data_IF_863219568716
#
_entry.id   IF_863219568716
#
_cell.length_a   1.000
_cell.length_b   1.000
_cell.length_c   1.000
_cell.angle_alpha   90.00
_cell.angle_beta   90.00
_cell.angle_gamma   90.00
#
_symmetry.space_group_name_H-M   'P 1'
#
loop_
_entity.id
_entity.type
_entity.pdbx_description
1 polymer ?
#
# COMPACT_ATOMS: atom_id res chain seq x y z
N UNK A 1 12.45 -11.30 7.14
CA UNK A 1 12.76 -10.37 6.96
C UNK A 1 11.73 -9.62 8.04
N UNK A 2 11.86 -8.47 8.54
CA UNK A 2 11.22 -8.00 9.48
C UNK A 2 11.41 -6.31 8.99
N UNK A 3 9.98 -5.49 9.15
CA UNK A 3 10.20 -4.76 9.34
C UNK A 3 9.44 -3.54 10.36
N UNK A 4 9.51 -2.33 11.10
CA UNK A 4 8.80 -1.82 11.62
C UNK A 4 8.27 -0.06 11.08
N UNK A 5 7.07 0.32 11.35
CA UNK A 5 7.10 1.83 11.11
C UNK A 5 6.59 2.60 12.61
N UNK A 6 7.25 3.69 12.86
CA UNK A 6 6.93 4.96 13.84
C UNK A 6 6.30 6.20 13.59
N UNK A 7 6.02 6.83 14.53
CA UNK A 7 5.33 8.03 14.18
C UNK A 7 3.66 8.32 13.77
N UNK A 8 3.87 9.55 14.51
CA UNK A 8 2.14 10.09 14.07
C UNK A 8 2.01 11.15 13.06
N UNK A 9 0.71 11.44 12.37
CA UNK A 9 0.76 11.99 11.31
C UNK A 9 1.06 14.01 11.31
N UNK A 10 1.12 13.96 12.81
CA UNK A 10 1.84 15.88 12.52
C UNK A 10 3.04 15.44 13.36
N UNK A 11 3.40 14.62 13.77
CA UNK A 11 4.71 14.31 14.77
C UNK A 11 6.07 15.28 13.51
N UNK A 12 7.42 14.97 14.35
CA UNK A 12 8.39 15.26 13.46
C UNK A 12 8.84 14.61 12.42
N UNK A 13 8.70 13.52 12.45
CA UNK A 13 9.04 12.33 11.04
C UNK A 13 8.26 10.96 11.12
N UNK A 14 7.80 10.23 10.23
CA UNK A 14 8.02 8.87 10.42
C UNK A 14 9.20 8.20 10.28
N UNK A 15 9.22 6.82 10.78
CA UNK A 15 10.74 6.41 11.11
C UNK A 15 10.11 5.01 10.30
N UNK A 16 11.34 4.43 9.58
CA UNK A 16 10.67 3.18 9.13
C UNK A 16 12.08 2.22 9.20
N UNK A 17 11.81 0.98 9.55
CA UNK A 17 12.97 0.33 9.97
C UNK A 17 12.81 -1.18 9.11
N UNK A 18 13.63 -1.55 8.39
CA UNK A 18 13.93 -3.02 7.70
C UNK A 18 15.40 -4.03 7.55
N UNK A 19 14.93 -4.66 8.30
CA UNK A 19 16.33 -5.80 8.43
C UNK A 19 15.67 -7.19 7.57
N UNK A 20 16.85 -7.44 7.16
CA UNK A 20 17.16 -8.80 6.00
C UNK A 20 17.05 -8.47 4.70
N UNK A 21 17.41 -7.45 4.15
CA UNK A 21 18.02 -7.20 2.89
C UNK A 21 19.05 -7.33 2.49
N UNK A 22 19.74 -8.35 1.60
CA UNK A 22 20.96 -9.04 1.59
C UNK A 22 21.81 -7.95 0.84
N UNK A 23 22.97 -7.42 1.38
CA UNK A 23 24.02 -6.74 0.87
C UNK A 23 24.41 -6.54 -0.65
N UNK A 24 24.75 -5.15 -0.94
CA UNK A 24 25.04 -4.77 -2.21
C UNK A 24 23.83 -4.34 -3.11
N UNK A 25 22.61 -4.20 -2.98
CA UNK A 25 21.48 -3.73 -3.65
C UNK A 25 21.53 -2.24 -3.30
N UNK A 26 21.38 -2.09 -4.62
CA UNK A 26 21.34 -0.29 -4.72
C UNK A 26 20.04 0.27 -4.89
N UNK A 27 20.15 1.15 -3.55
CA UNK A 27 18.90 2.29 -3.22
C UNK A 27 19.66 3.51 -2.95
N UNK A 28 18.83 3.77 -3.34
CA UNK A 28 19.40 6.10 -2.95
C UNK A 28 17.98 6.50 -2.75
N UNK A 29 18.08 8.10 -2.13
CA UNK A 29 17.12 8.53 -1.66
C UNK A 29 16.41 8.76 -2.92
N UNK A 30 16.40 9.22 -3.78
CA UNK A 30 15.64 9.40 -5.52
C UNK A 30 15.05 8.43 -5.55
N UNK A 31 15.30 6.43 -5.12
CA UNK A 31 14.42 5.97 -5.39
C UNK A 31 13.13 5.98 -4.54
N UNK A 32 13.42 6.09 -3.17
CA UNK A 32 12.46 6.42 -2.81
C UNK A 32 11.27 7.26 -2.74
N UNK A 33 12.08 8.79 -3.17
CA UNK A 33 11.25 9.78 -3.38
C UNK A 33 10.32 9.71 -4.48
N UNK A 34 11.12 9.43 -5.35
CA UNK A 34 10.41 8.72 -6.73
C UNK A 34 8.78 8.27 -6.03
N UNK A 35 8.94 6.76 -5.54
CA UNK A 35 7.57 5.79 -4.79
C UNK A 35 6.28 7.09 -4.16
N UNK A 36 7.20 7.65 -3.47
CA UNK A 36 6.90 8.92 -1.91
C UNK A 36 5.46 10.01 -3.39
N UNK A 37 6.71 10.10 -4.48
CA UNK A 37 5.76 11.20 -5.24
C UNK A 37 4.26 10.43 -5.88
N UNK A 38 4.84 9.33 -6.13
CA UNK A 38 3.78 8.17 -6.85
C UNK A 38 2.73 8.44 -5.76
N UNK A 39 2.70 8.13 -4.56
CA UNK A 39 1.78 8.01 -3.32
C UNK A 39 1.08 9.54 -3.95
N UNK A 40 1.41 10.58 -4.12
CA UNK A 40 0.58 11.74 -3.99
C UNK A 40 -0.31 11.83 -4.95
N UNK A 41 0.13 10.94 -6.45
CA UNK A 41 -0.81 11.26 -7.44
C UNK A 41 -2.22 11.29 -7.32
N UNK A 42 -2.88 11.69 -8.24
CA UNK A 42 -4.48 11.44 -8.08
C UNK A 42 -5.42 12.47 -7.92
N UNK A 43 -6.60 12.54 -8.89
CA UNK A 43 -7.36 13.68 -8.39
C UNK A 43 -8.29 13.58 -6.99
N UNK A 44 -8.78 14.22 -6.82
CA UNK A 44 -9.94 14.18 -5.81
C UNK A 44 -8.84 14.13 -4.56
N UNK A 45 -7.65 14.51 -4.21
CA UNK A 45 -6.45 14.77 -3.47
C UNK A 45 -6.62 16.03 -2.29
N UNK A 46 -6.72 16.22 -1.31
CA UNK A 46 -6.78 17.51 -0.28
C UNK A 46 -5.49 18.08 -0.87
N UNK A 47 -5.43 19.78 -0.33
CA UNK A 47 -4.81 20.48 -1.08
C UNK A 47 -3.66 20.48 -0.16
N UNK A 48 -3.40 19.44 1.20
CA UNK A 48 -2.15 18.82 1.75
C UNK A 48 -1.01 18.11 0.28
N UNK A 49 -1.31 17.90 -0.08
CA UNK A 49 -0.99 16.94 -1.16
C UNK A 49 0.34 17.56 -2.07
N UNK A 50 -0.61 18.87 -2.55
CA UNK A 50 0.64 19.93 -3.04
C UNK A 50 1.59 20.42 -2.80
N UNK A 51 1.81 20.61 -1.77
CA UNK A 51 2.69 21.34 -0.68
C UNK A 51 3.77 20.91 0.23
N UNK A 52 2.82 19.18 0.43
CA UNK A 52 3.76 18.18 1.32
C UNK A 52 4.90 17.62 0.59
N UNK A 53 6.05 18.40 0.84
CA UNK A 53 7.34 17.89 0.20
C UNK A 53 8.32 17.08 1.53
N UNK A 54 7.51 15.53 1.72
CA UNK A 54 8.37 14.32 2.26
C UNK A 54 9.53 14.60 2.07
N UNK A 55 10.50 14.96 2.99
CA UNK A 55 12.04 14.93 3.03
C UNK A 55 12.33 13.48 3.46
N UNK A 56 12.93 12.86 2.72
CA UNK A 56 14.00 11.90 2.93
C UNK A 56 15.10 11.62 3.29
N UNK A 57 15.25 10.82 4.33
CA UNK A 57 16.44 10.80 4.83
C UNK A 57 16.96 9.27 5.55
N UNK A 58 18.39 8.53 4.77
CA UNK A 58 18.64 7.25 4.74
C UNK A 58 19.26 7.62 6.01
N UNK A 59 18.98 6.68 7.08
CA UNK A 59 20.31 7.39 8.58
C UNK A 59 20.91 5.77 8.72
N UNK A 60 20.69 4.98 8.01
CA UNK A 60 22.02 3.83 8.41
C UNK A 60 21.19 2.82 7.73
N UNK A 61 22.19 1.71 6.92
CA UNK A 61 22.21 0.72 6.49
C UNK A 61 22.47 0.49 4.89
N UNK A 62 22.75 1.57 4.25
CA UNK A 62 23.20 1.95 2.87
C UNK A 62 24.84 2.99 2.62
N UNK A 63 25.20 2.78 2.12
CA UNK A 63 26.42 3.45 1.69
C UNK A 63 27.14 3.31 0.22
N UNK A 64 27.31 4.84 0.00
CA UNK A 64 27.68 4.94 -1.55
C UNK A 64 26.49 3.90 -2.59
N UNK A 65 25.07 4.34 -2.09
CA UNK A 65 23.92 3.86 -2.77
C UNK A 65 23.68 2.22 -3.33
N UNK A 66 24.88 1.44 -2.10
CA UNK A 66 24.62 0.03 -1.74
C UNK A 66 24.59 0.00 -0.61
N UNK A 67 23.44 -1.48 0.01
CA UNK A 67 23.01 -1.73 1.18
C UNK A 67 24.03 -2.65 1.82
N UNK A 68 24.13 -2.42 2.81
CA UNK A 68 25.29 -3.05 3.83
C UNK A 68 24.93 -4.42 4.23
N UNK A 69 23.73 -4.97 4.26
CA UNK A 69 23.34 -6.60 4.56
C UNK A 69 22.80 -6.14 6.05
N UNK A 70 22.66 -5.07 7.02
CA UNK A 70 22.68 -4.51 8.21
C UNK A 70 20.48 -3.67 8.21
N UNK A 71 20.64 -3.45 9.40
CA UNK A 71 19.16 -3.08 9.36
C UNK A 71 19.35 -1.48 8.70
N UNK A 72 18.29 -1.59 8.03
CA UNK A 72 18.18 0.34 6.66
C UNK A 72 17.16 0.64 7.51
N UNK A 73 17.74 2.36 8.20
CA UNK A 73 16.56 3.00 8.80
C UNK A 73 16.48 3.98 7.81
N UNK A 74 15.08 4.45 8.03
CA UNK A 74 14.66 5.64 6.65
C UNK A 74 13.85 6.32 7.71
N UNK A 75 14.17 8.05 7.32
CA UNK A 75 13.14 8.94 8.12
C UNK A 75 12.31 9.32 6.50
N UNK A 76 11.61 9.85 7.11
CA UNK A 76 10.16 10.88 6.27
C UNK A 76 9.79 11.54 6.78
N UNK A 77 10.27 13.12 6.88
CA UNK A 77 9.79 14.46 7.59
C UNK A 77 9.10 14.54 7.29
N UNK A 78 8.53 16.05 8.37
CA UNK A 78 7.54 16.28 8.28
C UNK A 78 7.15 17.93 7.95
N UNK A 79 7.06 18.48 6.54
CA UNK A 79 7.13 19.86 6.77
C UNK A 79 6.40 20.50 7.28
N UNK A 80 5.27 20.10 8.47
CA UNK A 80 3.95 21.21 8.87
C UNK A 80 5.07 21.08 10.55
N UNK A 81 5.75 20.33 10.81
CA UNK A 81 6.16 20.33 12.24
C UNK A 81 6.55 21.32 13.00
N UNK A 82 7.04 22.23 12.12
CA UNK A 82 7.50 24.00 13.05
C UNK A 82 6.08 24.14 13.64
N UNK A 83 4.68 23.96 13.05
CA UNK A 83 3.41 24.29 13.39
C UNK A 83 2.82 23.57 14.34
N UNK A 84 3.45 22.30 14.54
CA UNK A 84 2.83 21.40 15.92
C UNK A 84 4.05 20.72 16.89
N UNK A 85 5.15 21.41 16.74
CA UNK A 85 6.02 21.01 17.70
C UNK A 85 5.83 21.32 19.14
N UNK A 86 4.95 22.12 19.57
CA UNK A 86 4.60 22.25 21.23
C UNK A 86 3.45 21.33 21.52
N UNK A 87 2.09 21.11 20.64
CA UNK A 87 1.54 20.52 20.67
C UNK A 87 1.44 18.60 20.76
N UNK A 88 2.44 18.53 19.96
CA UNK A 88 3.00 16.75 19.66
C UNK A 88 4.72 16.94 20.54
N UNK A 89 4.77 17.59 21.03
CA UNK A 89 6.24 17.20 21.75
C UNK A 89 6.38 15.77 22.76
N UNK A 90 7.14 15.53 22.69
CA UNK A 90 7.29 14.04 23.59
C UNK A 90 7.70 14.49 25.15
N UNK A 91 7.94 15.94 25.78
CA UNK A 91 8.69 16.39 26.55
C UNK A 91 7.45 17.26 27.20
N UNK A 92 7.37 17.40 28.44
CA UNK A 92 6.26 18.60 28.87
C UNK A 92 6.43 20.05 28.31
N UNK A 93 5.63 20.09 27.98
CA UNK A 93 4.91 22.04 27.49
C UNK A 93 4.15 22.43 28.84
N UNK A 94 4.46 23.88 29.22
CA UNK A 94 3.85 24.39 29.92
C UNK A 94 2.43 24.63 29.41
N UNK A 95 1.69 24.56 30.14
CA UNK A 95 0.21 24.82 29.88
C UNK A 95 -0.33 26.17 29.23
N UNK A 96 -0.03 27.13 29.68
CA UNK A 96 0.22 28.44 28.83
C UNK A 96 0.54 28.90 27.81
N UNK A 97 1.45 27.91 27.45
CA UNK A 97 2.19 27.79 25.97
C UNK A 97 1.20 27.06 24.80
N UNK A 98 0.23 26.01 25.20
CA UNK A 98 -0.14 25.66 24.36
C UNK A 98 -2.39 25.51 25.03
N UNK A 99 -2.64 25.76 25.97
CA UNK A 99 -4.02 25.57 26.12
C UNK A 99 -4.99 26.23 25.22
N UNK A 100 -4.94 27.79 24.25
CA UNK A 100 -5.46 29.04 23.51
C UNK A 100 -4.93 28.00 22.20
N UNK A 101 -4.19 27.29 21.80
CA UNK A 101 -3.95 26.74 20.52
C UNK A 101 -5.47 26.03 20.16
N UNK A 102 -5.76 26.21 19.08
CA UNK A 102 -6.84 25.65 18.17
C UNK A 102 -6.29 24.44 17.96
N UNK A 103 -4.92 23.85 17.95
CA UNK A 103 -4.22 22.01 17.73
C UNK A 103 -4.25 21.53 18.35
N UNK A 104 -3.87 22.15 19.81
CA UNK A 104 -4.72 21.62 20.96
C UNK A 104 -6.13 20.98 21.95
N UNK A 105 -6.85 22.16 20.91
CA UNK A 105 -7.96 21.74 21.69
C UNK A 105 -8.33 20.19 21.88
N UNK A 106 -9.50 19.25 22.51
CA UNK A 106 -9.64 17.92 22.58
C UNK A 106 -10.00 17.29 21.91
N UNK A 107 -10.20 16.21 20.56
CA UNK A 107 -10.80 15.76 20.05
C UNK A 107 -11.77 14.42 20.60
N UNK A 108 -13.09 14.95 21.14
CA UNK A 108 -14.12 14.17 21.71
C UNK A 108 -16.10 13.85 20.87
N UNK A 109 -15.33 14.58 19.67
CA UNK A 109 -16.39 13.76 18.80
C UNK A 109 -15.95 13.03 17.49
N UNK A 110 -15.81 11.33 18.18
CA UNK A 110 -15.38 10.67 17.08
C UNK A 110 -15.97 10.48 15.82
N UNK A 111 -15.34 9.88 14.91
CA UNK A 111 -15.78 9.92 13.43
C UNK A 111 -16.26 8.66 13.41
N UNK A 112 -17.54 8.10 12.42
CA UNK A 112 -18.10 6.71 12.22
C UNK A 112 -17.11 6.48 10.96
N UNK A 113 -16.88 4.94 11.29
CA UNK A 113 -15.68 4.48 10.45
C UNK A 113 -14.45 4.52 10.77
N UNK A 114 -14.40 5.34 11.71
CA UNK A 114 -12.35 5.54 11.74
C UNK A 114 -11.84 5.22 13.15
N UNK A 115 -10.68 5.06 13.57
CA UNK A 115 -10.51 4.28 15.02
C UNK A 115 -10.60 5.23 16.24
N UNK A 116 -10.95 6.13 16.08
CA UNK A 116 -11.36 6.99 16.92
C UNK A 116 -11.85 6.48 18.05
N UNK A 117 -13.45 6.24 18.74
CA UNK A 117 -13.92 5.83 19.17
C UNK A 117 -13.64 4.47 20.02
N UNK A 118 -13.13 3.81 19.20
CA UNK A 118 -12.78 1.98 19.49
C UNK A 118 -11.11 2.19 20.17
N UNK A 119 -10.78 3.25 19.40
CA UNK A 119 -9.05 3.24 20.05
C UNK A 119 -8.68 4.53 21.80
N UNK A 120 -9.91 5.35 21.65
CA UNK A 120 -10.23 5.88 22.91
C UNK A 120 -10.82 4.65 23.70
N UNK A 121 -11.53 3.94 23.43
CA UNK A 121 -12.15 2.53 24.68
C UNK A 121 -10.84 1.62 24.90
N UNK A 122 -10.30 1.07 23.99
CA UNK A 122 -9.11 0.67 24.19
C UNK A 122 -7.78 1.08 25.19
N UNK A 123 -7.56 2.45 24.65
CA UNK A 123 -6.33 2.86 25.52
C UNK A 123 -6.51 3.68 26.88
N UNK A 124 -7.98 3.87 27.04
CA UNK A 124 -8.45 4.68 28.33
C UNK A 124 -8.04 6.61 28.05
N UNK A 125 -8.50 6.94 27.08
CA UNK A 125 -8.21 8.24 27.08
C UNK A 125 -9.56 8.76 26.29
N UNK A 126 -9.65 10.36 27.28
CA UNK A 126 -10.57 11.35 26.47
C UNK A 126 -10.85 11.75 25.18
N UNK A 127 -9.66 12.40 24.71
CA UNK A 127 -9.30 12.87 23.56
C UNK A 127 -8.70 11.24 22.26
N UNK A 128 -9.33 11.94 21.04
CA UNK A 128 -8.71 10.75 20.14
C UNK A 128 -7.93 11.17 19.32
N UNK A 129 -7.01 12.45 19.91
CA UNK A 129 -6.03 12.76 19.45
C UNK A 129 -4.95 11.76 19.37
N UNK A 130 -4.07 11.08 20.01
CA UNK A 130 -3.04 9.99 20.20
C UNK A 130 -3.60 8.90 19.16
N UNK A 131 -5.19 8.49 19.06
CA UNK A 131 -5.23 7.25 17.91
C UNK A 131 -5.26 7.78 16.51
N UNK A 132 -5.36 8.93 16.32
CA UNK A 132 -6.15 9.62 15.19
C UNK A 132 -4.71 9.78 14.37
N UNK A 133 -3.77 10.24 15.44
CA UNK A 133 -1.88 10.29 14.74
C UNK A 133 -1.79 9.49 14.41
N UNK A 134 -1.83 8.13 14.60
CA UNK A 134 -1.43 6.69 14.80
C UNK A 134 -1.81 6.07 13.41
N UNK A 135 -3.62 6.42 13.49
CA UNK A 135 -4.46 5.59 12.27
C UNK A 135 -4.07 6.42 11.36
N UNK A 136 -3.53 7.36 11.64
CA UNK A 136 -3.69 8.40 9.59
C UNK A 136 -2.97 7.26 8.75
N UNK A 137 -3.82 7.48 7.27
CA UNK A 137 -2.92 7.16 6.85
C UNK A 137 -1.51 7.96 5.80
N UNK A 138 -1.06 9.09 6.48
CA UNK A 138 -0.02 9.04 6.30
C UNK A 138 1.33 8.04 6.69
N UNK A 139 1.11 7.46 7.74
CA UNK A 139 1.83 6.10 8.18
C UNK A 139 2.19 5.58 6.87
N UNK A 140 1.42 5.56 5.99
CA UNK A 140 1.83 4.54 4.79
C UNK A 140 2.76 5.38 3.71
N UNK A 141 3.32 6.10 3.83
CA UNK A 141 4.58 7.17 3.68
C UNK A 141 5.98 6.21 3.84
N UNK A 142 6.01 6.13 5.35
CA UNK A 142 6.76 4.92 5.45
C UNK A 142 6.77 3.70 5.24
N UNK A 143 5.62 2.70 5.27
CA UNK A 143 5.28 1.59 4.28
C UNK A 143 6.14 1.67 2.82
N UNK A 144 5.72 2.66 2.10
CA UNK A 144 6.36 2.89 0.79
C UNK A 144 7.50 3.22 1.01
N UNK A 145 8.32 3.83 1.62
CA UNK A 145 9.56 4.02 1.63
C UNK A 145 10.19 2.96 1.75
N UNK A 146 9.69 1.56 2.54
CA UNK A 146 10.40 0.40 2.92
C UNK A 146 10.13 -0.69 1.54
N UNK A 147 8.86 -0.38 0.69
CA UNK A 147 8.31 -0.85 -0.55
C UNK A 147 9.21 -0.97 -1.20
N UNK A 148 10.13 1.04 -1.68
CA UNK A 148 11.07 1.19 -2.47
C UNK A 148 12.02 0.32 -2.62
N UNK A 149 12.97 0.02 -1.30
CA UNK A 149 13.76 -0.97 -0.99
C UNK A 149 14.01 -2.65 -1.48
N UNK A 150 12.26 -3.29 -0.91
CA UNK A 150 11.81 -4.17 -1.29
C UNK A 150 12.10 -4.23 -3.25
N UNK A 151 10.98 -3.27 -3.56
CA UNK A 151 11.03 -3.06 -5.30
C UNK A 151 12.92 -3.34 -5.39
N UNK A 152 13.57 -2.46 -5.40
CA UNK A 152 15.12 -2.35 -5.59
C UNK A 152 15.40 -3.75 -5.29
N UNK A 153 15.56 -4.59 -4.56
CA UNK A 153 15.91 -5.84 -4.13
C UNK A 153 15.49 -6.66 -5.25
N UNK A 154 13.99 -6.61 -4.93
CA UNK A 154 13.54 -7.48 -6.06
C UNK A 154 14.03 -7.48 -7.75
N UNK A 155 13.44 -6.40 -8.13
CA UNK A 155 14.50 -6.21 -9.76
C UNK A 155 15.55 -6.67 -9.85
N UNK A 156 16.34 -6.16 -8.98
CA UNK A 156 18.04 -6.70 -9.04
C UNK A 156 18.57 -8.12 -8.49
N UNK A 157 17.47 -8.94 -8.03
CA UNK A 157 18.04 -10.37 -7.56
C UNK A 157 17.10 -11.44 -8.48
N UNK A 158 15.73 -10.95 -8.83
CA UNK A 158 14.94 -12.14 -9.37
C UNK A 158 14.27 -11.23 -10.72
N UNK A 159 14.20 -9.80 -10.83
CA UNK A 159 13.76 -9.32 -11.94
C UNK A 159 12.53 -9.48 -12.14
N UNK A 160 11.95 -9.28 -10.84
CA UNK A 160 10.42 -8.99 -10.75
C UNK A 160 9.77 -7.76 -10.18
N UNK A 161 8.78 -7.24 -11.17
CA UNK A 161 8.58 -5.56 -11.35
C UNK A 161 7.01 -5.97 -11.13
N UNK A 162 6.66 -4.61 -10.39
CA UNK A 162 5.04 -4.17 -10.05
C UNK A 162 5.32 -3.00 -9.95
N UNK A 163 3.29 -3.25 -10.56
CA UNK A 163 2.48 -1.89 -11.00
C UNK A 163 1.24 -1.77 -10.16
N UNK A 164 0.26 -0.65 -10.57
CA UNK A 164 -1.17 -0.74 -9.69
C UNK A 164 -1.76 0.56 -10.47
N UNK A 165 -2.84 -0.19 -10.77
CA UNK A 165 -4.49 0.39 -11.21
C UNK A 165 -5.25 0.46 -10.89
N UNK A 166 -6.05 1.11 -11.14
CA UNK A 166 -7.56 1.60 -10.68
C UNK A 166 -8.56 0.64 -11.13
N UNK A 167 -9.33 0.09 -10.64
CA UNK A 167 -10.30 -0.67 -11.41
C UNK A 167 -11.41 -0.42 -10.89
N UNK A 168 -12.27 0.62 -10.17
CA UNK A 168 -12.95 0.96 -9.86
C UNK A 168 -13.03 2.65 -9.02
N UNK A 169 -14.29 3.80 -9.55
CA UNK A 169 -14.10 4.35 -8.20
C UNK A 169 -15.22 4.70 -7.96
N UNK A 170 -15.97 4.33 -6.48
CA UNK A 170 -17.63 4.63 -7.04
C UNK A 170 -18.17 3.42 -7.53
N UNK A 171 -19.08 3.94 -8.17
CA UNK A 171 -19.92 3.23 -8.69
C UNK A 171 -19.08 2.75 -10.25
N UNK A 172 -18.45 3.53 -10.64
CA UNK A 172 -17.61 3.45 -11.96
C UNK A 172 -16.45 2.19 -11.81
N UNK A 173 -16.80 1.36 -12.97
CA UNK A 173 -15.76 0.17 -13.09
C UNK A 173 -15.26 -0.03 -14.26
N UNK A 174 -13.96 -0.40 -14.55
CA UNK A 174 -13.53 -1.30 -15.83
C UNK A 174 -13.81 -2.20 -16.02
N UNK A 175 -14.41 -2.56 -17.36
CA UNK A 175 -15.31 -3.17 -17.96
C UNK A 175 -14.50 -4.75 -17.93
N UNK A 176 -15.72 -5.95 -17.88
CA UNK A 176 -14.85 -7.37 -17.16
C UNK A 176 -14.33 -7.74 -18.77
N UNK A 177 -13.23 -8.34 -18.84
CA UNK A 177 -11.93 -8.72 -19.84
C UNK A 177 -11.21 -7.91 -20.21
N UNK A 178 -11.13 -6.62 -20.12
CA UNK A 178 -10.30 -5.08 -20.37
C UNK A 178 -8.95 -5.88 -20.24
N UNK A 179 -8.07 -6.09 -21.75
CA UNK A 179 -7.00 -6.08 -21.09
C UNK A 179 -6.14 -5.60 -19.71
N UNK A 180 -4.74 -6.56 -19.21
CA UNK A 180 -4.40 -6.10 -18.21
C UNK A 180 -3.09 -5.34 -18.87
N UNK A 181 -2.67 -4.19 -18.01
CA UNK A 181 -1.10 -3.81 -18.34
C UNK A 181 0.07 -3.95 -18.88
N UNK A 182 0.93 -3.90 -19.19
CA UNK A 182 1.88 -4.17 -19.63
C UNK A 182 3.08 -3.75 -18.42
N UNK A 183 3.72 -4.79 -17.98
CA UNK A 183 4.83 -3.99 -17.26
C UNK A 183 5.71 -2.31 -17.48
N UNK A 184 5.65 -2.10 -18.64
CA UNK A 184 5.84 -1.08 -19.60
C UNK A 184 5.22 0.11 -18.83
N UNK A 185 4.14 -0.37 -19.08
CA UNK A 185 2.96 0.82 -18.74
C UNK A 185 2.96 1.82 -17.50
N UNK A 186 3.49 1.61 -16.80
CA UNK A 186 3.98 2.15 -15.45
C UNK A 186 3.71 3.61 -15.58
N UNK A 187 4.39 4.32 -16.15
CA UNK A 187 4.70 5.64 -16.72
C UNK A 187 3.35 6.44 -17.05
N UNK A 188 2.73 5.48 -18.34
CA UNK A 188 1.36 5.83 -18.58
C UNK A 188 0.11 5.77 -17.71
N UNK A 189 0.12 4.52 -16.85
CA UNK A 189 -1.05 4.63 -15.94
C UNK A 189 -0.70 5.94 -14.72
N UNK A 190 0.96 5.99 -14.05
CA UNK A 190 1.40 7.06 -13.40
C UNK A 190 0.69 8.95 -13.79
N UNK A 191 0.72 8.79 -15.37
CA UNK A 191 0.35 10.01 -15.82
C UNK A 191 -0.89 10.56 -16.18
N UNK A 192 -2.05 9.10 -15.76
CA UNK A 192 -3.42 8.78 -15.76
C UNK A 192 -3.78 9.45 -14.52
N UNK A 193 -4.78 10.66 -14.85
CA UNK A 193 -5.74 11.44 -13.05
C UNK A 193 -6.12 10.41 -12.06
N UNK A 194 -6.22 9.51 -12.78
CA UNK A 194 -6.92 8.39 -11.50
C UNK A 194 -6.23 7.30 -11.65
N UNK A 195 -5.05 7.20 -12.53
CA UNK A 195 -4.40 5.63 -12.60
C UNK A 195 -5.47 4.43 -13.07
N UNK A 196 -5.96 4.94 -14.00
CA UNK A 196 -6.68 3.94 -14.91
C UNK A 196 -5.85 3.69 -16.00
N UNK A 197 -5.82 1.93 -16.07
CA UNK A 197 -5.21 1.46 -17.54
C UNK A 197 -6.22 1.81 -18.84
N UNK A 198 -7.41 2.06 -18.52
CA UNK A 198 -8.41 2.36 -19.75
C UNK A 198 -9.08 3.69 -19.49
N UNK A 199 -8.92 4.61 -20.39
CA UNK A 199 -8.85 5.87 -20.76
C UNK A 199 -10.51 6.32 -20.51
N UNK A 200 -10.93 5.45 -21.26
CA UNK A 200 -12.89 5.77 -21.39
C UNK A 200 -12.78 5.63 -19.82
N UNK A 201 -12.83 4.53 -19.08
CA UNK A 201 -13.48 4.23 -17.76
C UNK A 201 -12.52 5.83 -16.84
N UNK A 202 -11.42 6.29 -17.02
CA UNK A 202 -10.58 6.67 -16.10
C UNK A 202 -11.22 8.35 -16.43
N UNK A 203 -12.17 8.83 -17.74
CA UNK A 203 -13.10 10.20 -17.74
C UNK A 203 -14.26 9.46 -16.97
N UNK A 204 -14.84 8.70 -16.84
CA UNK A 204 -16.27 8.56 -15.96
C UNK A 204 -15.52 8.55 -14.80
N UNK A 205 -14.37 7.88 -13.76
CA UNK A 205 -13.89 8.05 -12.74
C UNK A 205 -13.84 9.34 -12.17
N UNK A 206 -13.42 10.63 -13.22
CA UNK A 206 -12.85 11.52 -12.68
C UNK A 206 -14.35 12.07 -12.81
N UNK A 207 -15.38 12.22 -13.70
CA UNK A 207 -16.35 12.78 -13.55
C UNK A 207 -17.31 12.28 -12.42
N UNK A 208 -17.21 11.53 -11.79
CA UNK A 208 -17.96 10.74 -10.11
C UNK A 208 -17.16 11.32 -9.37
N UNK A 209 -15.82 11.30 -9.32
CA UNK A 209 -15.41 12.44 -8.31
C UNK A 209 -15.62 13.41 -8.25
N UNK A 210 -15.69 14.54 -8.91
CA UNK A 210 -16.27 15.77 -9.16
C UNK A 210 -17.50 16.02 -8.46
N UNK A 211 -18.58 14.68 -9.06
CA UNK A 211 -19.95 14.77 -8.23
C UNK A 211 -19.85 14.73 -6.40
N UNK A 212 -18.86 14.01 -6.59
CA UNK A 212 -19.14 13.07 -5.39
C UNK A 212 -18.71 14.91 -4.19
N UNK A 213 -17.60 15.72 -4.70
CA UNK A 213 -16.94 16.70 -4.01
C UNK A 213 -17.69 17.56 -4.29
N UNK A 214 -18.40 17.90 -5.19
CA UNK A 214 -20.19 18.64 -5.21
C UNK A 214 -20.78 18.54 -4.02
N UNK A 215 -21.33 16.95 -3.63
CA UNK A 215 -21.98 16.39 -2.96
C UNK A 215 -21.43 17.11 -1.64
N UNK A 216 -20.42 17.15 -1.49
CA UNK A 216 -19.73 17.28 -0.13
C UNK A 216 -19.31 15.57 0.55
N UNK A 217 -19.07 14.37 -0.52
CA UNK A 217 -18.91 13.43 0.25
C UNK A 217 -17.59 12.61 -0.41
N UNK A 218 -17.32 11.48 0.12
CA UNK A 218 -15.96 10.69 -0.46
C UNK A 218 -16.46 9.43 -1.05
N UNK A 219 -16.10 9.19 -1.94
CA UNK A 219 -15.71 7.82 -2.09
C UNK A 219 -14.31 6.48 -2.40
N UNK A 220 -15.53 5.40 -2.21
CA UNK A 220 -14.04 4.52 -2.00
C UNK A 220 -13.69 3.84 -3.87
N UNK A 221 -13.42 2.26 -3.87
CA UNK A 221 -12.49 1.90 -4.86
C UNK A 221 -12.09 0.48 -5.01
N UNK A 222 -11.14 0.11 -5.95
CA UNK A 222 -10.57 -1.37 -5.97
C UNK A 222 -9.57 -0.89 -6.83
N UNK A 223 -8.15 -0.89 -6.53
CA UNK A 223 -7.02 -1.38 -6.52
C UNK A 223 -6.33 -2.94 -7.16
N UNK A 224 -6.13 -2.78 -8.35
CA UNK A 224 -5.05 -4.28 -8.77
C UNK A 224 -3.69 -3.73 -9.07
N UNK A 225 -3.08 -4.56 -7.91
CA UNK A 225 -1.15 -4.68 -8.13
C UNK A 225 -1.03 -6.45 -8.71
N UNK A 226 -0.06 -5.74 -10.02
CA UNK A 226 0.27 -6.81 -10.75
C UNK A 226 1.97 -7.37 -10.36
N UNK A 227 1.81 -8.37 -10.51
CA UNK A 227 3.68 -8.48 -10.65
C UNK A 227 4.20 -8.96 -11.23
N UNK A 228 5.10 -8.69 -12.38
CA UNK A 228 5.37 -9.65 -13.18
C UNK A 228 6.86 -10.31 -13.33
N UNK A 229 6.96 -11.03 -13.98
CA UNK A 229 8.48 -12.15 -14.07
C UNK A 229 8.12 -12.59 -12.70
N UNK A 230 7.31 -13.24 -12.00
CA UNK A 230 7.60 -13.94 -10.96
C UNK A 230 7.95 -15.59 -11.50
N UNK A 231 8.79 -16.07 -10.45
CA UNK A 231 9.06 -17.36 -10.35
C UNK A 231 8.64 -18.65 -10.04
N UNK A 232 8.17 -19.63 -10.19
CA UNK A 232 7.28 -20.92 -9.97
C UNK A 232 7.71 -20.96 -8.46
N UNK A 233 7.23 -20.87 -7.77
CA UNK A 233 7.20 -21.81 -6.34
C UNK A 233 8.06 -20.80 -4.87
N UNK A 234 7.45 -19.43 -4.91
CA UNK A 234 7.26 -18.39 -3.81
C UNK A 234 6.46 -19.29 -3.05
N UNK A 235 6.14 -19.20 -1.79
CA UNK A 235 5.80 -19.54 -0.76
C UNK A 235 5.73 -21.08 -0.72
N UNK A 236 4.32 -21.46 0.12
CA UNK A 236 4.74 -23.14 0.44
C UNK A 236 2.84 -23.32 0.30
N UNK A 237 2.75 -24.62 0.48
CA UNK A 237 1.53 -25.41 0.45
C UNK A 237 1.32 -26.22 1.76
N UNK A 238 2.22 -26.19 2.19
CA UNK A 238 2.46 -27.29 3.19
C UNK A 238 2.01 -26.57 4.99
N UNK A 239 2.08 -25.25 5.28
CA UNK A 239 0.80 -25.11 6.24
C UNK A 239 0.43 -23.56 5.48
N UNK A 240 -0.51 -23.27 6.23
CA UNK A 240 -1.20 -22.25 5.87
C UNK A 240 -0.60 -20.81 5.77
N UNK A 241 0.30 -20.29 6.94
CA UNK A 241 1.14 -19.19 6.89
C UNK A 241 2.44 -19.20 6.44
N UNK A 242 2.40 -20.50 5.54
CA UNK A 242 3.65 -20.14 4.66
C UNK A 242 3.02 -19.85 3.13
N UNK A 243 1.73 -20.35 3.12
CA UNK A 243 1.19 -19.99 1.76
C UNK A 243 1.39 -18.09 1.44
N UNK A 244 1.57 -17.83 0.06
CA UNK A 244 2.03 -16.73 -0.66
C UNK A 244 0.91 -15.95 -0.48
N UNK A 245 -0.81 -16.36 -0.68
CA UNK A 245 -1.75 -15.98 -1.20
C UNK A 245 -2.46 -15.21 0.57
N UNK A 246 -2.02 -15.99 1.73
CA UNK A 246 -2.63 -15.69 3.06
C UNK A 246 -1.50 -14.64 3.46
N UNK A 247 -0.25 -14.39 2.91
CA UNK A 247 0.50 -13.52 3.19
C UNK A 247 0.63 -11.85 2.74
N UNK A 248 0.18 -12.14 1.12
CA UNK A 248 -0.54 -11.11 0.49
C UNK A 248 -1.54 -10.55 0.85
N UNK A 249 -2.48 -11.59 1.31
CA UNK A 249 -4.32 -10.88 1.74
C UNK A 249 -3.96 -10.19 3.02
N UNK A 250 -2.95 -10.51 4.26
CA UNK A 250 -3.20 -10.22 5.55
C UNK A 250 -1.81 -8.92 5.24
N UNK A 251 -1.13 -8.50 4.69
CA UNK A 251 -0.33 -7.64 4.36
C UNK A 251 -0.75 -6.23 3.87
N UNK A 252 -1.61 -6.73 2.71
CA UNK A 252 -2.42 -5.75 2.17
C UNK A 252 -4.11 -5.34 2.82
N UNK A 253 -4.80 -6.20 3.66
CA UNK A 253 -5.81 -5.88 4.24
C UNK A 253 -5.25 -4.94 5.72
N UNK A 254 -3.98 -5.18 5.79
CA UNK A 254 -3.39 -3.82 6.66
C UNK A 254 -3.40 -2.87 6.76
N UNK A 255 -3.27 -2.63 5.66
CA UNK A 255 -3.34 -0.97 5.07
C UNK A 255 -4.65 -0.33 5.48
N UNK A 256 -4.83 0.93 5.53
CA UNK A 256 -5.68 2.05 6.40
C UNK A 256 -6.63 2.00 5.09
N UNK A 257 -7.96 1.38 5.55
CA UNK A 257 -9.50 1.80 4.86
C UNK A 257 -9.76 0.50 3.71
N UNK A 258 -8.38 -0.29 3.77
CA UNK A 258 -8.65 -1.77 2.77
C UNK A 258 -9.72 -2.94 4.05
N UNK A 259 -10.66 -3.04 3.34
CA UNK A 259 -12.04 -3.89 3.77
C UNK A 259 -12.04 -5.31 3.00
N UNK A 260 -11.60 -5.89 1.82
CA UNK A 260 -11.30 -6.69 1.26
C UNK A 260 -10.12 -7.04 0.18
N UNK A 261 -9.26 -7.66 -0.11
CA UNK A 261 -8.41 -8.49 -1.10
C UNK A 261 -9.31 -9.96 -1.30
N UNK A 262 -8.62 -9.42 -2.85
CA UNK A 262 -9.00 -10.56 -3.44
C UNK A 262 -7.12 -10.99 -4.34
N UNK A 263 -7.16 -12.33 -4.55
CA UNK A 263 -6.27 -13.23 -5.52
C UNK A 263 -6.91 -13.53 -6.67
N UNK A 264 -6.31 -12.82 -7.90
CA UNK A 264 -7.11 -12.88 -8.79
C UNK A 264 -7.92 -12.79 -9.21
N UNK A 265 -9.50 -13.79 -10.06
CA UNK A 265 -10.47 -13.24 -9.71
C UNK A 265 -11.41 -13.63 -8.72
N UNK A 266 -11.08 -13.88 -7.42
CA UNK A 266 -10.89 -14.06 -5.90
C UNK A 266 -12.80 -14.45 -5.86
N UNK A 267 -13.61 -13.55 -5.57
CA UNK A 267 -15.07 -13.60 -5.71
C UNK A 267 -15.88 -14.29 -6.81
N UNK A 268 -15.35 -13.79 -7.86
CA UNK A 268 -16.25 -14.17 -9.33
C UNK A 268 -15.30 -15.69 -9.53
N UNK A 269 -14.57 -16.50 -9.02
CA UNK A 269 -14.34 -17.01 -9.05
C UNK A 269 -15.36 -18.37 -8.54
N UNK A 270 -15.58 -17.92 -7.30
CA UNK A 270 -16.62 -18.57 -6.74
C UNK A 270 -18.15 -18.82 -6.97
N UNK A 271 -18.18 -18.19 -8.21
CA UNK A 271 -19.59 -17.72 -8.89
C UNK A 271 -19.81 -19.26 -10.32
N UNK A 272 -18.43 -19.23 -10.80
CA UNK A 272 -18.25 -20.73 -11.67
C UNK A 272 -17.79 -21.59 -11.49
N UNK A 273 -18.74 -22.38 -12.18
CA UNK A 273 -18.37 -24.20 -12.29
C UNK A 273 -16.61 -24.53 -12.51
N UNK A 274 -16.31 -25.37 -11.88
CA UNK A 274 -15.15 -25.85 -11.68
C UNK A 274 -14.48 -26.09 -13.12
N UNK A 275 -15.03 -26.85 -14.25
CA UNK A 275 -14.54 -26.93 -15.41
C UNK A 275 -13.87 -25.54 -16.21
N UNK A 276 -15.00 -24.50 -16.08
CA UNK A 276 -14.31 -22.97 -16.20
C UNK A 276 -13.72 -22.09 -14.95
N UNK A 277 -13.48 -22.06 -14.01
CA UNK A 277 -12.88 -21.66 -13.08
C UNK A 277 -11.32 -21.59 -12.82
N UNK A 278 -10.96 -22.89 -13.46
CA UNK A 278 -9.45 -22.99 -12.92
C UNK A 278 -9.00 -23.02 -14.86
N UNK A 279 -7.28 -22.38 -14.51
CA UNK A 279 -6.49 -22.25 -15.66
C UNK A 279 -5.75 -23.79 -16.43
N UNK A 280 -6.17 -24.39 -17.02
CA UNK A 280 -5.72 -25.15 -17.81
C UNK A 280 -4.53 -24.80 -18.16
N UNK A 281 -3.81 -26.15 -18.52
CA UNK A 281 -1.93 -25.73 -18.47
C UNK A 281 -1.91 -26.33 -19.56
N UNK A 282 -0.94 -25.83 -20.55
CA UNK A 282 -1.09 -26.06 -22.21
C UNK A 282 0.96 -25.77 -22.21
N UNK A 283 1.11 -25.84 -23.31
CA UNK A 283 2.54 -25.63 -24.14
C UNK A 283 2.30 -24.39 -24.61
N UNK A 284 2.77 -23.44 -24.67
CA UNK A 284 2.97 -22.66 -25.55
C UNK A 284 3.98 -22.87 -26.95
N UNK A 285 4.04 -21.71 -27.98
CA UNK A 285 4.64 -22.04 -29.23
C UNK A 285 6.16 -22.48 -29.29
N UNK A 286 6.60 -22.23 -28.26
CA UNK A 286 7.90 -22.43 -27.96
C UNK A 286 8.27 -23.15 -26.75
N UNK A 287 7.20 -24.21 -26.67
CA UNK A 287 7.16 -25.68 -25.63
C UNK A 287 6.92 -24.93 -24.36
N UNK A 288 7.15 -23.88 -23.66
CA UNK A 288 6.94 -23.33 -22.31
C UNK A 288 5.70 -23.92 -21.83
N UNK A 289 5.67 -24.65 -20.89
CA UNK A 289 4.29 -24.79 -20.04
C UNK A 289 3.82 -23.08 -19.27
N UNK A 290 2.27 -23.18 -19.75
CA UNK A 290 1.97 -21.71 -19.45
C UNK A 290 0.28 -22.22 -19.00
N UNK A 291 -0.55 -21.09 -18.61
CA UNK A 291 -1.88 -20.84 -18.28
C UNK A 291 -2.63 -20.76 -19.20
N UNK A 292 -3.86 -21.16 -19.94
CA UNK A 292 -4.37 -20.37 -20.98
C UNK A 292 -5.33 -19.25 -20.20
N UNK A 293 -5.76 -18.77 -18.92
CA UNK A 293 -6.29 -18.06 -18.63
C UNK A 293 -5.18 -17.70 -17.08
N UNK A 294 -5.88 -16.83 -16.57
CA UNK A 294 -4.77 -16.01 -15.58
C UNK A 294 -5.95 -15.81 -14.58
N UNK A 295 -6.93 -16.83 -13.96
CA UNK A 295 -7.99 -16.19 -12.66
C UNK A 295 -7.87 -16.63 -11.49
N UNK A 296 -6.98 -17.61 -11.65
CA UNK A 296 -6.25 -17.82 -10.42
C UNK A 296 -5.33 -16.61 -9.94
N UNK A 297 -4.70 -15.77 -10.43
CA UNK A 297 -4.21 -14.72 -9.97
C UNK A 297 -2.83 -15.04 -10.31
N UNK A 298 -2.00 -16.03 -10.33
CA UNK A 298 -0.01 -16.14 -10.57
C UNK A 298 0.09 -16.97 -9.31
N UNK A 299 -0.99 -17.49 -8.29
CA UNK A 299 -0.64 -18.38 -7.39
C UNK A 299 -1.22 -19.73 -7.50
N UNK A 300 -1.13 -20.63 -7.13
CA UNK A 300 -1.45 -22.01 -6.86
C UNK A 300 -1.56 -23.14 -5.47
N UNK A 301 -2.47 -22.93 -4.81
CA UNK A 301 -2.05 -23.89 -3.34
C UNK A 301 -0.84 -22.92 -2.70
N UNK A 302 -0.80 -21.61 -2.16
CA UNK A 302 -0.70 -20.72 -1.55
C UNK A 302 0.86 -20.81 -2.17
N UNK A 303 1.48 -21.37 -3.97
CA UNK A 303 2.81 -21.26 -4.55
C UNK A 303 2.38 -20.32 -5.75
N UNK A 304 3.50 -19.62 -6.01
CA UNK A 304 3.38 -18.67 -7.24
C UNK A 304 3.60 -19.45 -8.25
N UNK A 305 2.97 -19.37 -9.41
CA UNK A 305 2.75 -20.39 -10.52
C UNK A 305 3.52 -20.07 -12.23
N UNK A 306 4.52 -18.72 -11.85
CA UNK A 306 5.32 -18.41 -12.88
C UNK A 306 4.35 -17.51 -13.83
N UNK A 307 3.10 -17.50 -13.56
CA UNK A 307 2.28 -16.59 -14.35
C UNK A 307 2.16 -14.96 -13.65
N UNK A 308 1.89 -14.11 -14.31
CA UNK A 308 1.38 -12.72 -13.25
C UNK A 308 0.57 -12.71 -12.21
N UNK A 309 1.37 -12.44 -11.30
CA UNK A 309 0.38 -12.27 -9.75
C UNK A 309 -0.17 -10.85 -9.96
N UNK A 310 -1.53 -11.55 -9.83
CA UNK A 310 -2.83 -10.15 -9.56
C UNK A 310 -3.06 -10.54 -8.29
N UNK A 311 -3.34 -8.79 -7.58
CA UNK A 311 -3.52 -8.60 -6.06
C UNK A 311 -4.95 -7.82 -6.07
N UNK A 312 -6.02 -7.66 -5.02
CA UNK A 312 -6.49 -7.04 -5.84
C UNK A 312 -7.14 -6.16 -4.40
N UNK A 313 -7.12 -5.08 -3.72
CA UNK A 313 -7.33 -4.16 -2.65
C UNK A 313 -8.75 -3.31 -2.63
N UNK A 314 -9.99 -3.73 -2.01
CA UNK A 314 -11.35 -2.78 -1.44
C UNK A 314 -10.86 -2.02 -0.66
N UNK A 315 -10.96 -0.59 -0.64
CA UNK A 315 -11.16 0.26 -0.10
C UNK A 315 -12.44 1.16 -0.29
N UNK A 316 -12.69 1.22 1.37
CA UNK A 316 -13.97 2.04 1.77
C UNK A 316 -13.56 3.41 1.20
N UNK A 317 -14.76 4.20 1.08
CA UNK A 317 -14.96 5.59 1.35
C UNK A 317 -13.91 6.27 2.64
N UNK A 318 -13.63 7.43 2.47
CA UNK A 318 -12.77 7.73 3.70
C UNK A 318 -13.26 8.27 4.61
N UNK A 319 -13.24 8.12 6.26
CA UNK A 319 -14.78 8.49 7.11
C UNK A 319 -14.69 10.03 7.42
N UNK A 320 -13.70 10.99 7.33
CA UNK A 320 -13.71 12.01 6.94
C UNK A 320 -14.51 12.46 5.82
N UNK A 321 -15.78 12.75 6.35
CA UNK A 321 -16.41 13.23 5.25
C UNK A 321 -17.00 14.73 5.34
N UNK A 322 -17.21 15.33 4.45
CA UNK A 322 -17.34 16.90 4.61
C UNK A 322 -18.77 17.41 5.04
N UNK A 323 -19.61 16.61 4.36
CA UNK A 323 -21.14 16.53 5.09
C UNK A 323 -21.35 15.59 6.52
N UNK A 324 -20.71 16.31 7.55
CA UNK A 324 -20.20 15.78 8.93
C UNK A 324 -21.65 14.58 9.03
N UNK A 325 -21.20 13.31 9.01
CA UNK A 325 -22.01 12.09 9.84
C UNK A 325 -22.64 12.36 11.48
N UNK A 326 -23.19 11.96 11.74
CA UNK A 326 -23.87 11.81 13.06
C UNK A 326 -22.93 10.80 14.11
N UNK A 327 -22.48 11.32 15.34
CA UNK A 327 -22.09 10.94 16.39
C UNK A 327 -22.48 11.72 17.67
N UNK A 328 -21.87 11.12 19.15
CA UNK A 328 -21.54 11.96 19.83
C UNK A 328 -20.34 12.30 19.92
N UNK A 329 -20.88 13.65 21.26
CA UNK A 329 -19.86 14.16 22.40
C UNK A 329 -19.77 13.45 23.50
N UNK A 330 -18.14 12.77 23.20
CA UNK A 330 -17.94 11.82 24.62
C UNK A 330 -17.58 12.42 25.59
N UNK A 331 -17.58 13.66 25.91
CA UNK A 331 -17.26 14.30 26.94
C UNK A 331 -18.82 14.73 28.03
N UNK A 332 -19.89 15.17 26.77
CA UNK A 332 -20.68 15.13 27.48
C UNK A 332 -21.97 14.47 27.20
N UNK A 333 -21.57 13.27 26.59
CA UNK A 333 -22.73 12.40 26.18
C UNK A 333 -23.69 12.34 25.31
N UNK A 334 -23.96 13.68 24.82
CA UNK A 334 -24.81 14.30 23.95
C UNK A 334 -24.43 14.20 22.07
N UNK A 335 -25.80 14.04 21.52
CA UNK A 335 -25.88 13.62 20.19
C UNK A 335 -24.59 14.96 19.58
N UNK A 336 -23.89 14.78 18.38
CA UNK A 336 -23.36 15.95 18.03
C UNK A 336 -23.12 15.51 16.42
N UNK A 337 -22.10 16.39 15.58
CA UNK A 337 -21.83 15.69 14.26
C UNK A 337 -20.07 15.70 14.33
N UNK A 338 -19.41 14.88 13.61
CA UNK A 338 -18.40 13.99 13.65
C UNK A 338 -17.46 15.30 12.89
N UNK A 339 -16.43 15.24 13.75
CA UNK A 339 -15.16 16.10 13.43
C UNK A 339 -15.13 16.13 12.09
N UNK A 340 -15.03 17.77 11.75
CA UNK A 340 -14.65 18.05 10.38
C UNK A 340 -13.15 18.33 10.43
N UNK A 341 -12.56 17.53 9.23
CA UNK A 341 -11.12 18.17 8.95
C UNK A 341 -10.60 17.90 7.77
N UNK A 342 -9.78 18.12 7.10
CA UNK A 342 -9.46 18.70 5.42
C UNK A 342 -9.16 16.94 5.15
N UNK A 343 -10.09 16.69 3.81
CA UNK A 343 -9.86 15.14 3.62
C UNK A 343 -9.75 15.08 2.27
N UNK A 344 -9.18 14.28 2.00
CA UNK A 344 -9.83 13.60 0.30
C UNK A 344 -10.86 13.18 -0.14
N UNK A 345 -11.21 13.23 -1.29
CA UNK A 345 -12.39 13.11 -2.08
C UNK A 345 -12.33 11.45 -2.24
N UNK A 346 -11.25 11.24 -3.00
CA UNK A 346 -10.77 10.20 -2.97
C UNK A 346 -9.28 10.00 -3.06
N UNK A 347 -8.94 8.17 -2.17
CA UNK A 347 -7.21 8.17 -2.09
C UNK A 347 -7.17 6.94 -2.84
N UNK A 348 -7.99 6.10 -3.75
CA UNK A 348 -7.69 5.11 -4.37
C UNK A 348 -6.74 4.68 -4.85
N UNK A 349 -6.70 5.96 -6.05
CA UNK A 349 -4.87 6.19 -6.87
C UNK A 349 -3.95 5.52 -5.66
N UNK A 350 -3.49 6.69 -4.50
CA UNK A 350 -2.59 5.94 -3.83
C UNK A 350 -2.65 5.13 -3.36
N UNK A 351 -3.80 4.42 -2.75
CA UNK A 351 -3.80 2.92 -2.06
C UNK A 351 -3.08 1.72 -3.14
N UNK A 352 -3.32 2.25 -4.52
CA UNK A 352 -2.63 1.40 -5.31
C UNK A 352 -0.99 1.37 -5.12
N UNK A 353 -0.74 2.49 -4.85
CA UNK A 353 1.10 2.72 -4.69
C UNK A 353 1.24 2.04 -3.27
N UNK A 354 0.75 1.96 -2.30
CA UNK A 354 0.49 1.80 -0.98
C UNK A 354 0.45 -0.23 -0.81
N UNK A 355 -0.06 -0.40 -1.77
CA UNK A 355 -0.97 -2.20 -2.19
C UNK A 355 0.81 -2.78 -2.87
N UNK A 356 1.37 -1.57 -4.23
CA UNK A 356 2.48 -2.11 -4.44
C UNK A 356 3.40 -2.38 -3.57
N UNK A 357 3.25 -0.97 -2.15
CA UNK A 357 4.83 -1.37 -1.34
C UNK A 357 4.77 -2.57 -0.50
N UNK A 358 3.68 -2.87 -0.24
CA UNK A 358 3.05 -4.05 0.72
C UNK A 358 3.41 -5.43 0.03
N UNK A 359 2.60 -5.26 -1.32
CA UNK A 359 3.47 -6.47 -2.28
C UNK A 359 4.71 -6.85 -2.25
N UNK A 360 5.42 -5.57 -2.43
CA UNK A 360 7.21 -6.14 -3.01
C UNK A 360 7.53 -6.12 -1.12
N UNK A 361 7.40 -5.71 -0.36
CA UNK A 361 8.10 -6.35 1.02
C UNK A 361 7.42 -8.11 1.21
N UNK A 362 6.07 -8.44 0.76
CA UNK A 362 5.89 -9.70 1.12
C UNK A 362 6.66 -10.94 0.09
N UNK A 363 6.50 -10.17 -0.70
CA UNK A 363 7.58 -11.20 -2.47
C UNK A 363 9.25 -10.70 -1.64
N UNK A 364 9.80 -9.91 -1.84
CA UNK A 364 11.05 -9.90 -0.85
C UNK A 364 11.49 -10.76 0.33
N UNK A 365 10.40 -10.84 1.27
CA UNK A 365 10.46 -12.06 2.34
C UNK A 365 10.35 -13.73 1.34
N UNK A 366 9.71 -13.39 0.55
CA UNK A 366 9.80 -14.84 0.42
C UNK A 366 10.50 -15.17 -1.02
N UNK A 367 11.12 -14.39 -1.63
CA UNK A 367 12.36 -14.73 -2.42
C UNK A 367 13.11 -14.61 -1.69
N UNK A 368 13.69 -14.72 -0.04
CA UNK A 368 14.46 -14.45 0.76
C UNK A 368 14.30 -16.25 1.43
N UNK A 369 13.20 -16.31 1.49
CA UNK A 369 13.05 -17.30 2.35
C UNK A 369 13.17 -18.44 1.20
N UNK A 370 13.04 -18.57 0.04
CA UNK A 370 13.25 -19.47 -0.43
C UNK A 370 14.89 -19.60 -1.42
N UNK A 371 15.66 -18.23 -1.78
CA UNK A 371 16.23 -18.14 -2.69
C UNK A 371 17.80 -17.79 -1.02
N UNK A 372 17.56 -16.89 -0.72
CA UNK A 372 18.29 -16.99 0.62
C UNK A 372 20.08 -16.31 0.00
N UNK A 373 20.97 -15.70 0.77
CA UNK A 373 21.85 -15.00 0.48
C UNK A 373 22.63 -14.08 1.13
N UNK A 374 23.54 -13.84 1.43
CA UNK A 374 23.78 -12.64 1.77
C UNK A 374 24.25 -11.55 1.26
N UNK A 375 24.18 -11.43 0.20
CA UNK A 375 24.59 -10.23 -1.20
C UNK A 375 23.25 -10.73 -2.26
N UNK A 376 22.88 -9.48 -3.03
CA UNK A 376 22.07 -9.58 -4.02
C UNK A 376 22.90 -10.38 -4.94
N UNK A 377 23.58 -10.97 -5.29
CA UNK A 377 24.98 -11.00 -6.17
C UNK A 377 24.40 -12.88 -5.69
N UNK A 378 24.44 -13.20 -4.17
CA UNK A 378 24.21 -14.53 -4.04
C UNK A 378 22.81 -15.52 -4.51
N UNK A 379 21.61 -14.28 -3.74
CA UNK A 379 20.22 -14.70 -4.32
C UNK A 379 19.98 -14.68 -6.01
N UNK A 380 20.79 -14.08 -6.32
CA UNK A 380 20.47 -13.91 -8.24
C UNK A 380 21.22 -15.55 -8.54
N UNK A 381 22.30 -15.89 -7.98
CA UNK A 381 22.88 -16.97 -8.65
C UNK A 381 22.32 -18.08 -8.30
N UNK A 382 21.57 -18.31 -7.00
CA UNK A 382 20.31 -18.97 -6.42
C UNK A 382 19.66 -19.13 -7.02
N UNK A 383 18.54 -18.02 -7.17
CA UNK A 383 17.75 -17.95 -8.10
C UNK A 383 17.84 -18.15 -9.94
N UNK A 384 19.27 -17.67 -10.36
CA UNK A 384 19.30 -18.36 -11.84
C UNK A 384 19.19 -20.63 -12.01
N UNK A 385 20.16 -20.39 -10.65
CA UNK A 385 20.45 -22.11 -10.69
C UNK A 385 19.08 -22.94 -10.44
N UNK A 386 18.42 -22.04 -9.41
CA UNK A 386 17.21 -22.64 -9.99
C UNK A 386 16.13 -23.03 -11.05
N UNK A 387 16.35 -21.56 -11.48
CA UNK A 387 15.24 -21.90 -13.18
C UNK A 387 15.92 -22.45 -13.90
N UNK A 388 17.49 -22.51 -13.97
CA UNK A 388 17.95 -23.30 -14.98
C UNK A 388 17.92 -24.94 -14.42
N UNK A 389 17.86 -25.12 -13.74
CA UNK A 389 17.23 -26.67 -13.11
C UNK A 389 15.71 -26.78 -13.20
N UNK A 390 14.93 -26.25 -13.58
CA UNK A 390 13.36 -26.94 -13.52
C UNK A 390 13.02 -27.86 -14.59
N UNK A 391 12.50 -29.04 -14.06
CA UNK A 391 12.51 -30.50 -15.17
C UNK A 391 11.58 -30.17 -15.96
N UNK A 392 10.44 -28.98 -15.51
CA UNK A 392 9.37 -29.11 -16.38
C UNK A 392 9.36 -27.22 -16.48
N UNK A 393 9.80 -26.85 -17.64
CA UNK A 393 9.63 -25.20 -18.05
C UNK A 393 8.62 -24.94 -18.90
#
# INVERSE_FOLDING_TARGET
MRWLTAGESHGQALSAIVEGIPASVSVTTSDIDYHLERRRLGVGRGARQNFEADKVTILGGVRLDLTQGGPIAIQVGNSEWPKWEKVMSADPVPDEEIRDLARNAPLTRPRPGHADLVGMQKYDVDDARPILERASARETAARVALGAVARNFLEQSVGITILSHVLSIGSIRVPEGTALPLAADMKKIDSDPVRCADSATSELMITEIENAHRDGDTLGGVVEVLAFNMPPGLGSHVHWDRRLDSKLAGAVMGIQAIKGVEIGDGFQTATRRGSVAHDEIEKDASGKIVRRTDRAGGTEGGMSNGEILRVRAAMKPISTVPKALDTIDVSTGEAAKAINQRSDVCAVPAAGVVAEAMVALVLAEAVLEKFGGDSVTETRRNFESYISHLNFK
#
